data_IF_111610595674
#
_entry.id   IF_111610595674
#
_cell.length_a   1.000
_cell.length_b   1.000
_cell.length_c   1.000
_cell.angle_alpha   90.00
_cell.angle_beta   90.00
_cell.angle_gamma   90.00
#
_symmetry.space_group_name_H-M   'P 1'
#
loop_
_entity.id
_entity.type
_entity.pdbx_description
1 polymer ?
#
# COMPACT_ATOMS: atom_id res chain seq x y z
N UNK A 1 -24.37 71.32 20.39
CA UNK A 1 -23.37 72.39 19.84
C UNK A 1 -21.85 72.61 19.78
N UNK A 2 -21.46 73.19 18.79
CA UNK A 2 -19.72 73.23 18.54
C UNK A 2 -18.99 72.24 17.72
N UNK A 3 -18.90 72.11 16.63
CA UNK A 3 -18.78 72.76 15.53
C UNK A 3 -16.82 72.89 15.40
N UNK A 4 -16.41 73.28 13.98
CA UNK A 4 -15.20 73.06 13.55
C UNK A 4 -14.10 74.07 14.15
N UNK A 5 -12.20 73.30 13.78
CA UNK A 5 -11.99 74.46 12.22
C UNK A 5 -11.35 73.84 11.36
N UNK A 6 -11.91 73.71 10.22
CA UNK A 6 -10.71 73.61 9.45
C UNK A 6 -9.59 74.36 9.34
N UNK A 7 -8.52 73.94 8.56
CA UNK A 7 -7.20 74.01 7.97
C UNK A 7 -6.98 74.20 6.55
N UNK A 8 -6.57 75.02 5.59
CA UNK A 8 -6.29 75.14 4.17
C UNK A 8 -5.07 75.33 3.91
N UNK A 9 -4.75 74.25 2.96
CA UNK A 9 -3.93 74.69 1.81
C UNK A 9 -2.41 74.84 2.46
N UNK A 10 -1.45 73.82 1.56
CA UNK A 10 -0.52 74.95 0.97
C UNK A 10 0.12 73.16 -0.02
N UNK A 11 -0.11 73.73 -1.46
CA UNK A 11 0.70 72.61 -2.31
C UNK A 11 2.33 73.16 -2.50
N UNK A 12 2.94 72.29 -2.02
CA UNK A 12 3.85 73.19 -2.90
C UNK A 12 4.41 71.86 -4.13
N UNK A 13 4.48 71.82 -5.30
CA UNK A 13 5.11 70.77 -6.21
C UNK A 13 6.53 70.62 -5.64
N UNK A 14 6.74 69.24 -5.53
CA UNK A 14 7.55 68.90 -5.34
C UNK A 14 8.38 67.54 -7.19
N UNK A 15 9.35 67.71 -7.40
CA UNK A 15 10.16 67.59 -8.37
C UNK A 15 9.87 66.04 -9.00
N UNK A 16 8.95 65.76 -10.27
CA UNK A 16 9.01 63.66 -10.66
C UNK A 16 10.61 63.93 -10.65
N UNK A 17 11.41 62.92 -9.76
CA UNK A 17 12.17 62.33 -10.31
C UNK A 17 12.16 61.11 -10.60
N UNK A 18 12.70 61.12 -12.25
CA UNK A 18 12.49 60.09 -13.23
C UNK A 18 13.74 58.77 -12.81
N UNK A 19 12.89 57.91 -12.30
CA UNK A 19 13.81 56.61 -12.12
C UNK A 19 13.88 55.56 -13.61
N UNK A 20 14.90 55.50 -14.09
CA UNK A 20 15.04 54.65 -15.28
C UNK A 20 14.39 53.09 -14.74
N UNK A 21 13.34 52.29 -15.20
CA UNK A 21 13.04 51.04 -14.77
C UNK A 21 13.87 50.04 -15.80
N UNK A 22 14.65 49.20 -15.03
CA UNK A 22 15.43 48.42 -15.62
C UNK A 22 14.12 47.27 -15.24
N UNK A 23 14.13 46.64 -16.54
CA UNK A 23 12.72 45.76 -16.23
C UNK A 23 13.91 44.17 -16.58
N UNK A 24 13.76 43.80 -15.48
CA UNK A 24 13.88 42.43 -14.93
C UNK A 24 13.21 41.46 -16.04
N UNK A 25 13.08 40.83 -16.98
CA UNK A 25 12.01 39.63 -16.98
C UNK A 25 12.50 38.51 -15.80
N UNK A 26 11.14 38.57 -15.23
CA UNK A 26 10.81 37.35 -14.50
C UNK A 26 10.72 36.57 -15.38
N UNK A 27 12.11 35.18 -15.32
CA UNK A 27 11.72 34.02 -15.39
C UNK A 27 10.79 33.10 -14.73
N UNK A 28 9.67 32.82 -15.23
CA UNK A 28 8.95 31.79 -14.46
C UNK A 28 9.70 30.63 -14.27
N UNK A 29 9.23 29.90 -12.91
CA UNK A 29 9.96 29.05 -12.54
C UNK A 29 9.78 27.82 -13.23
N UNK A 30 10.70 26.93 -13.16
CA UNK A 30 10.35 25.84 -14.66
C UNK A 30 9.08 25.00 -13.72
N UNK A 31 8.09 24.36 -14.51
CA UNK A 31 7.21 24.00 -14.39
C UNK A 31 7.45 22.75 -13.17
N UNK A 32 6.75 22.76 -11.92
CA UNK A 32 7.25 21.74 -11.14
C UNK A 32 7.41 20.15 -11.61
N UNK A 33 8.41 19.26 -11.71
CA UNK A 33 8.26 17.96 -11.93
C UNK A 33 7.33 17.64 -11.17
N UNK A 34 6.05 17.21 -11.59
CA UNK A 34 5.38 16.39 -11.65
C UNK A 34 5.74 14.88 -11.49
N UNK A 35 6.55 14.44 -10.14
CA UNK A 35 6.55 13.36 -9.89
C UNK A 35 5.30 12.30 -9.78
N UNK A 36 4.77 11.77 -10.76
CA UNK A 36 4.13 10.73 -10.36
C UNK A 36 3.72 10.27 -9.06
N UNK A 37 2.81 10.50 -8.28
CA UNK A 37 2.61 9.93 -7.04
C UNK A 37 2.59 7.89 -7.58
N UNK A 38 3.77 7.13 -7.55
CA UNK A 38 3.92 5.89 -7.99
C UNK A 38 2.86 5.00 -7.34
N UNK A 39 1.38 4.60 -7.36
CA UNK A 39 0.76 3.65 -6.57
C UNK A 39 1.63 2.77 -5.91
N UNK A 40 1.87 2.41 -4.43
CA UNK A 40 2.70 1.58 -3.94
C UNK A 40 3.10 0.31 -4.87
N UNK A 41 3.96 -0.11 -4.81
CA UNK A 41 4.54 -1.23 -5.57
C UNK A 41 3.93 -2.36 -5.14
N UNK A 42 3.58 -3.66 -6.08
CA UNK A 42 2.92 -4.73 -5.49
C UNK A 42 4.07 -5.47 -5.64
N UNK A 43 3.64 -6.72 -4.43
CA UNK A 43 4.73 -7.66 -4.64
C UNK A 43 4.43 -9.18 -4.75
N UNK A 44 4.84 -9.86 -5.83
CA UNK A 44 3.89 -11.32 -6.75
C UNK A 44 4.81 -12.40 -5.77
N UNK A 45 4.33 -12.69 -4.73
CA UNK A 45 4.79 -14.19 -4.20
C UNK A 45 4.54 -15.44 -5.07
N UNK A 46 5.57 -16.16 -5.25
CA UNK A 46 4.70 -18.02 -5.78
C UNK A 46 5.11 -18.89 -5.18
N UNK A 47 4.13 -19.56 -4.71
CA UNK A 47 3.96 -20.28 -3.28
C UNK A 47 3.90 -21.92 -3.74
N UNK A 48 5.22 -22.44 -3.66
CA UNK A 48 5.37 -23.58 -4.06
C UNK A 48 4.97 -24.86 -3.23
N UNK A 49 4.03 -25.57 -2.63
CA UNK A 49 3.69 -26.52 -1.89
C UNK A 49 3.93 -27.97 -2.58
N UNK A 50 5.14 -28.76 -1.44
CA UNK A 50 5.40 -30.37 -2.20
C UNK A 50 4.77 -31.10 -0.75
N UNK A 51 3.37 -31.80 -1.30
CA UNK A 51 2.91 -32.87 -0.25
C UNK A 51 2.73 -34.48 -1.19
N UNK A 52 3.56 -35.15 0.11
CA UNK A 52 3.35 -36.38 -0.43
C UNK A 52 2.03 -36.90 -0.22
N UNK A 53 1.24 -37.88 -1.21
CA UNK A 53 0.24 -38.06 -1.89
C UNK A 53 -0.12 -39.18 -0.49
N UNK A 54 -1.17 -39.57 -0.19
CA UNK A 54 -1.79 -40.23 0.50
C UNK A 54 -1.53 -42.28 0.36
N UNK A 55 -0.89 -42.55 -0.85
CA UNK A 55 -0.92 -43.71 -1.28
C UNK A 55 0.85 -43.44 -1.18
N UNK A 56 1.83 -42.66 -1.01
CA UNK A 56 2.93 -42.96 -0.72
C UNK A 56 4.29 -42.67 -2.17
N UNK A 57 3.41 -42.80 -3.47
CA UNK A 57 4.17 -42.98 -4.79
C UNK A 57 4.12 -41.68 -5.62
N UNK A 58 3.29 -40.64 -4.73
CA UNK A 58 2.78 -40.01 -5.85
C UNK A 58 2.99 -38.18 -5.11
N UNK A 59 3.89 -37.70 -5.17
CA UNK A 59 4.04 -35.95 -4.61
C UNK A 59 3.02 -35.49 -5.71
N UNK A 60 2.60 -34.84 -4.63
CA UNK A 60 1.70 -33.45 -5.20
C UNK A 60 1.93 -32.11 -4.99
N UNK A 61 2.21 -31.58 -5.86
CA UNK A 61 2.52 -30.33 -5.72
C UNK A 61 1.51 -29.07 -6.32
N UNK A 62 1.32 -28.29 -5.98
CA UNK A 62 0.92 -27.36 -5.55
C UNK A 62 1.21 -25.83 -5.41
N UNK A 63 0.69 -24.89 -6.93
CA UNK A 63 0.87 -23.56 -7.06
C UNK A 63 0.20 -22.31 -6.32
N UNK A 64 0.66 -21.92 -5.83
CA UNK A 64 -0.26 -20.11 -5.33
C UNK A 64 0.78 -19.65 -5.92
N UNK A 65 -0.48 -17.94 -6.02
CA UNK A 65 -0.11 -17.12 -6.82
C UNK A 65 -0.49 -15.92 -5.84
N UNK A 66 0.47 -15.25 -5.05
CA UNK A 66 0.00 -14.20 -3.89
C UNK A 66 0.18 -12.53 -4.15
N UNK A 67 -0.60 -12.22 -4.70
CA UNK A 67 0.12 -10.82 -4.41
C UNK A 67 -0.96 -9.67 -3.11
N UNK A 68 0.00 -8.81 -2.48
CA UNK A 68 0.16 -7.95 -1.60
C UNK A 68 0.88 -6.66 -1.91
N UNK A 69 0.66 -4.82 -1.16
CA UNK A 69 1.68 -4.10 -1.34
C UNK A 69 2.82 -4.51 -0.94
N UNK A 70 4.10 -3.61 -1.15
CA UNK A 70 5.24 -4.08 -1.28
C UNK A 70 5.53 -3.47 0.39
N UNK A 71 4.71 -2.61 0.89
CA UNK A 71 5.44 -2.02 2.50
C UNK A 71 4.16 -2.78 3.00
N UNK A 72 3.78 -3.79 2.80
CA UNK A 72 2.89 -4.45 3.62
C UNK A 72 3.39 -6.16 3.96
N UNK A 73 4.82 -6.43 3.91
CA UNK A 73 5.31 -7.61 3.68
C UNK A 73 5.09 -8.59 4.87
N UNK A 74 5.62 -7.35 6.51
CA UNK A 74 5.12 -8.27 7.41
C UNK A 74 3.95 -8.71 7.81
N UNK A 75 2.62 -8.49 7.39
CA UNK A 75 1.62 -9.05 6.78
C UNK A 75 1.51 -10.35 5.86
N UNK A 76 1.88 -10.19 4.82
CA UNK A 76 2.48 -11.70 4.64
C UNK A 76 3.41 -12.86 5.07
N UNK A 77 4.21 -12.20 5.80
CA UNK A 77 4.81 -13.47 6.52
C UNK A 77 4.47 -14.03 7.52
N UNK A 78 3.13 -13.07 8.63
CA UNK A 78 2.31 -13.44 9.81
C UNK A 78 1.56 -14.28 8.45
N UNK A 79 0.72 -14.30 7.64
CA UNK A 79 0.15 -15.17 6.81
C UNK A 79 1.05 -16.42 6.80
N UNK A 80 2.16 -16.20 5.90
CA UNK A 80 2.57 -17.25 5.94
C UNK A 80 2.14 -18.53 7.33
N UNK A 81 3.04 -17.73 8.37
CA UNK A 81 2.86 -18.43 9.78
C UNK A 81 1.72 -19.19 10.00
N UNK A 82 0.42 -18.37 9.70
CA UNK A 82 -0.18 -19.01 10.53
C UNK A 82 -0.66 -20.25 9.09
N UNK A 83 -0.21 -20.83 8.47
CA UNK A 83 -0.48 -21.46 7.08
C UNK A 83 0.83 -22.58 7.57
N UNK A 84 1.52 -22.22 8.49
CA UNK A 84 2.83 -23.23 8.61
C UNK A 84 3.50 -23.44 7.58
N UNK A 85 3.66 -22.56 7.23
CA UNK A 85 4.19 -22.61 5.44
C UNK A 85 6.17 -22.87 5.69
N UNK A 86 6.72 -23.66 5.19
CA UNK A 86 8.19 -23.92 5.40
C UNK A 86 8.78 -24.55 6.56
N UNK A 87 7.92 -24.79 7.34
CA UNK A 87 8.05 -26.06 8.51
C UNK A 87 8.75 -27.50 8.24
N UNK A 88 7.94 -28.44 7.42
CA UNK A 88 8.09 -29.38 7.08
C UNK A 88 9.19 -29.60 5.33
N UNK A 89 9.79 -28.38 4.92
CA UNK A 89 10.98 -28.36 3.92
C UNK A 89 11.01 -28.68 2.59
N UNK A 90 9.87 -28.95 2.29
CA UNK A 90 9.34 -29.12 0.87
C UNK A 90 8.65 -27.83 0.45
N UNK A 91 8.80 -26.75 0.94
CA UNK A 91 7.89 -25.87 0.42
C UNK A 91 8.85 -24.64 -0.01
N UNK A 92 8.72 -24.35 -1.42
CA UNK A 92 9.59 -23.31 -1.50
C UNK A 92 8.92 -21.67 -1.83
N UNK A 93 9.31 -20.29 -1.99
CA UNK A 93 8.63 -19.42 -2.33
C UNK A 93 9.50 -18.55 -3.54
N UNK A 94 9.34 -18.11 -3.81
CA UNK A 94 10.05 -16.49 -5.09
C UNK A 94 9.11 -15.47 -5.21
N UNK A 95 10.18 -14.16 -4.91
CA UNK A 95 8.75 -13.36 -5.15
C UNK A 95 9.42 -12.34 -6.16
N UNK A 96 8.80 -11.37 -6.36
CA UNK A 96 9.42 -10.29 -7.17
C UNK A 96 8.63 -9.17 -7.09
N UNK A 97 9.17 -8.53 -7.03
CA UNK A 97 8.28 -6.26 -6.92
C UNK A 97 7.85 -6.13 -8.46
N UNK A 98 6.50 -6.02 -8.50
CA UNK A 98 5.35 -6.07 -9.95
C UNK A 98 4.60 -4.72 -9.92
N UNK A 99 4.41 -3.96 -11.21
CA UNK A 99 3.76 -2.89 -11.17
C UNK A 99 2.62 -2.72 -10.89
N UNK A 100 1.44 -2.23 -10.29
CA UNK A 100 -0.17 -2.01 -10.00
C UNK A 100 -0.55 -2.60 -11.31
N UNK A 101 -1.41 -3.37 -10.82
CA UNK A 101 -2.19 -4.03 -12.27
C UNK A 101 -3.73 -4.06 -12.01
N UNK A 102 -4.46 -2.94 -12.33
CA UNK A 102 -6.04 -2.88 -12.39
C UNK A 102 -6.63 -4.34 -12.59
N UNK A 103 -5.62 -4.69 -13.53
CA UNK A 103 -6.86 -5.63 -14.25
C UNK A 103 -6.86 -7.36 -13.88
N UNK A 104 -5.40 -7.39 -12.83
CA UNK A 104 -5.22 -8.58 -12.14
C UNK A 104 -6.42 -9.22 -11.30
N UNK A 105 -6.98 -9.88 -11.56
CA UNK A 105 -8.22 -10.84 -11.44
C UNK A 105 -7.86 -11.41 -9.35
N UNK A 106 -8.57 -11.34 -8.84
CA UNK A 106 -8.31 -12.05 -7.18
C UNK A 106 -9.38 -12.98 -6.75
N UNK A 107 -8.58 -13.94 -6.43
CA UNK A 107 -9.28 -15.25 -6.53
C UNK A 107 -9.87 -15.61 -5.17
N UNK A 108 -9.16 -15.00 -4.31
CA UNK A 108 -8.98 -14.98 -2.97
C UNK A 108 -8.83 -13.55 -2.21
N UNK A 109 -9.52 -12.90 -1.59
CA UNK A 109 -9.02 -12.01 -1.17
C UNK A 109 -8.94 -11.88 0.72
N UNK A 110 -7.60 -12.32 1.03
CA UNK A 110 -7.37 -12.57 2.77
C UNK A 110 -6.77 -11.25 3.54
N UNK A 111 -7.42 -10.78 4.68
CA UNK A 111 -6.69 -10.13 5.55
C UNK A 111 -5.90 -10.55 6.91
N UNK A 112 -4.70 -10.22 7.16
CA UNK A 112 -4.16 -10.68 8.42
C UNK A 112 -4.37 -9.35 9.68
N UNK A 113 -4.91 -9.54 10.26
CA UNK A 113 -5.34 -8.71 11.16
C UNK A 113 -4.38 -8.68 12.57
N UNK A 114 -3.28 -8.10 13.06
CA UNK A 114 -2.30 -7.94 13.64
C UNK A 114 -1.65 -7.03 14.66
N UNK A 115 -1.22 -7.37 15.81
CA UNK A 115 -0.96 -5.97 16.83
C UNK A 115 -2.36 -5.61 17.57
N UNK A 116 -1.68 -4.99 18.65
CA UNK A 116 -3.28 -4.71 19.85
C UNK A 116 -3.73 -5.78 20.40
N UNK A 117 -5.37 -5.79 20.15
CA UNK A 117 -5.65 -6.73 21.06
C UNK A 117 -5.07 -8.37 20.59
N UNK A 118 -5.19 -8.19 19.16
CA UNK A 118 -5.13 -9.60 17.98
C UNK A 118 -3.14 -10.30 18.12
N UNK A 119 -2.46 -9.37 18.87
CA UNK A 119 -1.12 -9.79 19.40
C UNK A 119 -0.08 -9.90 18.05
N UNK A 120 1.29 -10.33 18.33
CA UNK A 120 1.84 -10.38 17.50
C UNK A 120 2.11 -11.23 16.36
N UNK A 121 0.79 -12.50 16.09
CA UNK A 121 0.99 -13.52 15.47
C UNK A 121 -0.52 -12.85 14.36
N UNK A 122 -1.44 -12.27 15.48
CA UNK A 122 -2.82 -12.00 14.34
C UNK A 122 -3.65 -13.13 14.16
N UNK A 123 -4.76 -12.74 13.30
CA UNK A 123 -5.58 -13.43 12.80
C UNK A 123 -5.65 -12.96 11.04
N UNK A 124 -5.87 -14.75 10.66
CA UNK A 124 -6.30 -14.21 8.90
C UNK A 124 -7.95 -14.65 9.05
N UNK A 125 -8.95 -13.63 8.29
CA UNK A 125 -9.83 -13.27 7.89
C UNK A 125 -9.98 -13.45 6.36
N UNK A 126 -10.91 -13.85 5.67
CA UNK A 126 -11.50 -13.27 4.44
C UNK A 126 -11.73 -11.92 4.53
N UNK A 127 -11.71 -11.54 3.59
CA UNK A 127 -11.72 -10.05 3.32
C UNK A 127 -13.50 -9.67 2.67
N UNK A 128 -14.25 -8.66 3.47
CA UNK A 128 -15.37 -8.17 3.13
C UNK A 128 -15.60 -6.68 2.95
N UNK A 129 -16.43 -6.28 1.70
CA UNK A 129 -17.15 -7.44 0.80
C UNK A 129 -15.84 -7.92 -0.18
N UNK A 130 -16.23 -9.11 -0.87
CA UNK A 130 -15.56 -9.93 -1.43
C UNK A 130 -15.06 -9.26 -2.70
N UNK A 131 -14.03 -8.62 -3.40
CA UNK A 131 -13.02 -7.84 -4.21
C UNK A 131 -12.54 -8.86 -5.77
N UNK A 132 -13.05 -8.89 -6.76
CA UNK A 132 -13.26 -9.42 -8.04
C UNK A 132 -11.46 -9.07 -8.19
N UNK A 133 -10.71 -8.27 -8.20
CA UNK A 133 -9.67 -7.45 -8.78
C UNK A 133 -8.54 -7.34 -7.10
N UNK A 134 -7.20 -7.41 -7.63
CA UNK A 134 -6.31 -7.46 -7.11
C UNK A 134 -6.30 -5.73 -6.11
N UNK A 135 -6.92 -4.69 -7.04
CA UNK A 135 -6.80 -3.56 -6.36
C UNK A 135 -7.51 -3.25 -6.12
N UNK A 136 -8.92 -3.67 -5.76
CA UNK A 136 -9.79 -3.44 -5.00
C UNK A 136 -9.17 -4.11 -3.82
N UNK A 137 -8.52 -5.57 -3.87
CA UNK A 137 -8.62 -6.39 -2.34
C UNK A 137 -7.43 -5.47 -1.61
N UNK A 138 -6.11 -5.13 -2.19
CA UNK A 138 -5.11 -4.17 -2.01
C UNK A 138 -5.09 -2.98 -1.57
N UNK A 139 -6.35 -2.07 -1.92
CA UNK A 139 -6.70 -0.82 -0.85
C UNK A 139 -7.23 -1.07 0.69
N UNK A 140 -7.50 -2.40 0.96
CA UNK A 140 -8.11 -2.58 2.39
C UNK A 140 -7.29 -2.45 2.90
N UNK A 141 -6.00 -2.36 2.83
CA UNK A 141 -5.15 -2.09 3.77
C UNK A 141 -5.24 -1.22 4.61
N UNK A 142 -5.19 -1.01 6.38
CA UNK A 142 -5.47 0.17 6.96
C UNK A 142 -4.70 0.41 8.31
N UNK A 143 -4.15 0.54 9.22
CA UNK A 143 -4.06 0.98 10.73
C UNK A 143 -4.91 1.32 11.47
N UNK A 144 -5.50 0.76 12.52
CA UNK A 144 -6.39 1.01 13.01
C UNK A 144 -5.74 1.70 14.20
N UNK A 145 -5.68 2.92 14.45
CA UNK A 145 -5.42 3.41 15.99
C UNK A 145 -6.61 2.97 16.68
N UNK A 146 -5.91 2.60 18.08
CA UNK A 146 -7.19 2.49 18.93
C UNK A 146 -6.84 2.96 19.71
N UNK A 147 -7.68 3.99 20.16
CA UNK A 147 -8.33 5.29 21.45
C UNK A 147 -8.47 3.56 22.76
N UNK A 148 -7.34 3.53 23.31
CA UNK A 148 -7.37 2.34 24.76
C UNK A 148 -6.92 3.36 25.72
N UNK A 149 -7.41 3.39 26.92
CA UNK A 149 -7.10 3.64 27.99
C UNK A 149 -6.48 2.87 29.04
N UNK A 150 -5.22 3.09 29.46
CA UNK A 150 -4.18 2.02 30.26
C UNK A 150 -3.96 1.35 30.96
N UNK A 151 -4.89 0.01 30.05
CA UNK A 151 -5.37 -1.28 30.84
C UNK A 151 -4.02 -1.92 29.96
N UNK A 152 -3.18 -2.73 30.99
CA UNK A 152 -1.98 -3.47 30.85
C UNK A 152 -1.70 -4.68 29.56
N UNK A 153 -2.88 -4.93 29.22
CA UNK A 153 -2.47 -6.15 28.43
C UNK A 153 -2.83 -5.92 26.79
N UNK A 154 -1.64 -4.21 26.17
CA UNK A 154 -1.94 -4.13 24.84
C UNK A 154 -0.10 -4.13 24.82
N UNK A 155 0.02 -4.83 23.34
CA UNK A 155 1.77 -4.70 22.84
C UNK A 155 2.76 -3.66 22.70
N UNK A 156 1.83 -2.33 22.71
CA UNK A 156 1.96 -1.31 22.26
C UNK A 156 2.07 -0.56 20.74
N UNK A 157 1.66 -1.72 20.12
CA UNK A 157 1.56 -1.43 18.51
C UNK A 157 0.37 -1.63 17.88
N UNK A 158 0.15 -0.58 17.29
CA UNK A 158 -1.17 -0.17 16.38
C UNK A 158 -1.47 -1.32 15.98
N UNK A 159 -3.16 -1.73 16.04
CA UNK A 159 -3.28 -3.21 15.14
C UNK A 159 -3.53 -2.54 13.27
N UNK A 160 -3.20 -3.19 13.01
CA UNK A 160 -3.04 -3.68 11.47
C UNK A 160 -3.53 -4.43 10.55
N UNK A 161 -4.31 -4.39 9.43
CA UNK A 161 -5.17 -4.74 8.82
C UNK A 161 -4.50 -5.02 7.28
N UNK A 162 -3.84 -5.78 6.51
CA UNK A 162 -3.17 -6.10 6.11
C UNK A 162 -3.96 -7.47 4.58
N UNK A 163 -4.36 -6.64 3.47
CA UNK A 163 -4.94 -7.22 2.64
C UNK A 163 -3.83 -8.02 1.60
N UNK A 164 -4.09 -9.34 1.00
CA UNK A 164 -3.45 -10.01 0.35
C UNK A 164 -4.61 -10.93 -0.73
N UNK A 165 -4.08 -10.95 -1.92
CA UNK A 165 -4.90 -11.36 -3.34
C UNK A 165 -4.33 -12.70 -3.50
N UNK A 166 -4.63 -13.45 -3.60
CA UNK A 166 -4.02 -14.87 -4.60
C UNK A 166 -5.11 -14.51 -6.20
N UNK A 167 -4.37 -15.14 -7.10
CA UNK A 167 -4.60 -14.79 -8.21
C UNK A 167 -3.87 -16.20 -9.08
N UNK A 168 -4.81 -15.86 -10.18
CA UNK A 168 -4.84 -16.96 -11.55
C UNK A 168 -4.27 -17.20 -11.96
N UNK A 169 -2.48 -16.64 -11.92
CA UNK A 169 -1.15 -16.85 -12.33
C UNK A 169 -0.85 -18.24 -12.63
N UNK A 170 -0.90 -18.77 -11.48
CA UNK A 170 -0.20 -20.21 -11.54
C UNK A 170 -0.52 -21.59 -12.22
N UNK A 171 -1.62 -21.45 -12.78
CA UNK A 171 -2.43 -22.52 -13.32
C UNK A 171 -1.69 -22.83 -15.19
N UNK A 172 -1.46 -21.91 -15.79
CA UNK A 172 -1.42 -21.53 -17.60
C UNK A 172 0.22 -22.10 -17.95
N UNK A 173 1.06 -21.96 -17.86
CA UNK A 173 2.34 -22.54 -17.83
C UNK A 173 3.03 -23.66 -18.33
N UNK A 174 2.10 -25.09 -17.94
CA UNK A 174 3.05 -26.12 -17.71
C UNK A 174 2.07 -27.17 -18.73
N UNK A 175 1.55 -27.42 -19.18
CA UNK A 175 0.50 -27.83 -20.39
C UNK A 175 0.34 -27.56 -22.18
N UNK A 176 1.44 -26.77 -22.09
CA UNK A 176 1.69 -26.67 -23.67
C UNK A 176 3.12 -26.85 -24.12
N UNK A 177 3.98 -27.26 -23.65
CA UNK A 177 5.68 -27.80 -24.53
C UNK A 177 5.59 -29.22 -23.85
N UNK A 178 4.89 -30.34 -24.33
CA UNK A 178 5.49 -31.28 -24.76
C UNK A 178 4.64 -31.45 -26.50
N UNK A 179 5.75 -31.03 -27.00
CA UNK A 179 5.76 -31.50 -28.69
C UNK A 179 7.32 -31.33 -28.81
#
# INVERSE_FOLDING_TARGET
GHDAPRRSHRWTRARLSRRASGGTVAVAPPPPVVVAYSEPAWTECVLESVSAGAAGNTSTQRFEVWVFRTDTGVGFEKFLKHRYWGRDGGDSMSCRERQPDAELECLECTRVVFGGVYGSLGVVVPAYPPERYAGGCLSRNRVVEADYDDDDSYDGNPTREVAMCNSHRGRLDGVLESK
#
